data_IF_936257350853
#
_entry.id   IF_936257350853
#
_cell.length_a   1.000
_cell.length_b   1.000
_cell.length_c   1.000
_cell.angle_alpha   90.00
_cell.angle_beta   90.00
_cell.angle_gamma   90.00
#
_symmetry.space_group_name_H-M   'P 1'
#
loop_
_entity.id
_entity.type
_entity.pdbx_description
1 polymer ?
#
# COMPACT_ATOMS: atom_id res chain seq x y z
N UNK A 1 15.79 -26.20 47.34
CA UNK A 1 15.19 -25.45 45.43
C UNK A 1 15.13 -24.05 46.30
N UNK A 2 15.17 -23.28 45.44
CA UNK A 2 14.49 -21.52 45.62
C UNK A 2 13.80 -21.24 44.30
N UNK A 3 12.89 -20.62 44.31
CA UNK A 3 12.12 -19.83 43.88
C UNK A 3 12.28 -18.39 43.18
N UNK A 4 12.51 -18.42 41.81
CA UNK A 4 12.98 -16.95 40.91
C UNK A 4 11.33 -16.30 40.43
N UNK A 5 10.71 -15.31 41.16
CA UNK A 5 10.00 -14.62 40.66
C UNK A 5 10.17 -12.82 39.81
N UNK A 6 9.64 -13.51 38.67
CA UNK A 6 10.07 -12.27 37.85
C UNK A 6 9.45 -11.40 37.54
N UNK A 7 9.63 -9.91 37.66
CA UNK A 7 8.53 -9.04 37.48
C UNK A 7 9.22 -8.14 36.51
N UNK A 8 8.32 -7.53 35.00
CA UNK A 8 7.94 -6.72 34.45
C UNK A 8 6.83 -5.41 34.07
N UNK A 9 6.98 -4.56 33.13
CA UNK A 9 5.75 -4.03 32.52
C UNK A 9 6.51 -3.21 32.17
N UNK A 10 6.33 -3.09 30.66
CA UNK A 10 6.86 -2.39 29.48
C UNK A 10 7.74 -3.21 28.36
N UNK A 11 7.90 -4.84 29.35
CA UNK A 11 9.12 -5.74 28.74
C UNK A 11 8.81 -6.73 28.99
N UNK A 12 10.00 -8.28 28.37
CA UNK A 12 9.55 -9.31 28.90
C UNK A 12 11.32 -9.54 29.70
N UNK A 13 10.77 -10.43 30.03
CA UNK A 13 12.40 -11.29 30.83
C UNK A 13 12.53 -12.62 30.62
N UNK A 14 13.46 -12.95 30.04
CA UNK A 14 13.79 -14.49 29.32
C UNK A 14 14.71 -15.01 30.35
N UNK A 15 14.75 -16.47 30.78
CA UNK A 15 15.80 -16.48 32.51
C UNK A 15 16.09 -17.96 31.36
N UNK A 16 17.73 -18.40 32.07
CA UNK A 16 18.23 -19.42 31.20
C UNK A 16 18.86 -20.34 31.93
N UNK A 17 18.95 -21.10 32.43
CA UNK A 17 17.89 -22.01 32.21
C UNK A 17 16.71 -21.39 32.71
N UNK A 18 15.26 -22.22 32.11
CA UNK A 18 13.97 -21.72 33.03
C UNK A 18 13.61 -23.00 33.59
N UNK A 19 14.04 -22.47 35.16
CA UNK A 19 12.73 -23.89 35.51
C UNK A 19 11.89 -23.39 36.33
N UNK A 20 11.05 -24.12 37.01
CA UNK A 20 9.84 -23.95 38.07
C UNK A 20 10.57 -23.41 39.41
N UNK A 21 12.03 -24.13 39.96
CA UNK A 21 12.41 -24.49 41.29
C UNK A 21 14.04 -24.68 41.15
N UNK A 22 15.05 -23.47 41.69
CA UNK A 22 16.16 -23.90 40.85
C UNK A 22 17.22 -24.29 42.05
N UNK A 23 17.95 -25.06 41.94
CA UNK A 23 19.26 -25.62 42.70
C UNK A 23 20.14 -24.64 43.26
N UNK A 24 20.18 -24.87 44.74
CA UNK A 24 20.78 -23.91 45.13
C UNK A 24 22.63 -23.62 44.72
N UNK A 25 22.76 -22.33 44.49
CA UNK A 25 23.88 -22.27 43.74
C UNK A 25 23.98 -22.09 42.26
N UNK A 26 23.17 -22.66 41.48
CA UNK A 26 22.45 -22.39 40.04
C UNK A 26 22.76 -21.06 39.34
N UNK A 27 23.73 -21.03 38.83
CA UNK A 27 23.09 -19.28 38.06
C UNK A 27 22.23 -19.43 36.40
N UNK A 28 21.15 -18.09 36.85
CA UNK A 28 20.42 -18.03 35.66
C UNK A 28 21.07 -16.94 35.25
N UNK A 29 21.03 -17.06 33.84
CA UNK A 29 21.31 -15.60 32.90
C UNK A 29 19.71 -15.49 32.72
N UNK A 30 19.19 -13.94 32.91
CA UNK A 30 18.52 -13.02 32.80
C UNK A 30 18.67 -11.91 31.57
N UNK A 31 17.82 -11.86 30.43
CA UNK A 31 18.25 -11.24 29.42
C UNK A 31 16.62 -10.10 29.18
N UNK A 32 16.92 -8.84 29.36
CA UNK A 32 15.41 -8.19 29.56
C UNK A 32 15.13 -7.81 27.85
N UNK A 33 14.00 -7.87 27.29
CA UNK A 33 13.02 -7.40 25.86
C UNK A 33 12.72 -6.42 26.01
N UNK A 34 12.73 -4.88 25.85
CA UNK A 34 11.67 -4.32 25.86
C UNK A 34 10.68 -4.68 24.73
N UNK A 35 9.45 -4.36 24.88
CA UNK A 35 8.49 -4.19 23.97
C UNK A 35 8.47 -2.90 23.42
N UNK A 36 7.82 -2.83 22.01
CA UNK A 36 8.24 -1.96 21.43
C UNK A 36 7.36 -0.62 22.17
N UNK A 37 8.06 0.65 21.25
CA UNK A 37 7.63 2.30 22.37
C UNK A 37 8.39 2.27 23.92
N UNK A 38 8.85 1.04 24.48
CA UNK A 38 9.90 1.31 25.68
C UNK A 38 10.99 0.94 25.45
N UNK A 39 12.29 1.27 26.08
CA UNK A 39 13.54 0.75 26.78
C UNK A 39 13.71 0.85 28.17
N UNK A 40 14.62 -0.40 28.39
CA UNK A 40 15.41 -0.88 29.26
C UNK A 40 16.24 -0.12 30.19
N UNK A 41 15.53 0.29 31.59
CA UNK A 41 16.53 1.29 32.17
C UNK A 41 16.96 0.49 33.54
N UNK A 42 17.07 -0.40 33.99
CA UNK A 42 17.90 -1.11 35.08
C UNK A 42 16.98 -1.90 35.54
N UNK A 43 17.69 -2.90 36.24
CA UNK A 43 17.22 -3.95 37.29
C UNK A 43 16.81 -3.61 38.65
N UNK A 44 15.98 -4.23 39.22
CA UNK A 44 15.98 -3.98 40.65
C UNK A 44 15.28 -5.07 41.02
N UNK A 45 15.69 -5.17 43.06
CA UNK A 45 15.38 -5.89 43.85
C UNK A 45 16.40 -6.89 43.88
N UNK A 46 16.51 -8.13 43.89
CA UNK A 46 18.12 -9.11 43.79
C UNK A 46 19.02 -9.07 42.92
N UNK A 47 18.67 -8.10 41.68
CA UNK A 47 19.46 -7.92 40.85
C UNK A 47 19.48 -5.94 40.60
N UNK A 48 20.69 -5.51 40.42
CA UNK A 48 20.88 -3.98 39.74
C UNK A 48 21.86 -4.35 38.84
N UNK A 49 21.80 -2.71 38.49
CA UNK A 49 22.53 -2.48 37.05
C UNK A 49 21.59 -1.91 35.31
N UNK A 50 22.04 -1.50 34.83
CA UNK A 50 21.87 -1.28 32.91
C UNK A 50 21.63 -1.85 32.07
N UNK A 51 22.43 -2.95 32.34
CA UNK A 51 22.98 -3.87 30.79
C UNK A 51 21.43 -4.93 30.72
N UNK A 52 21.41 -5.20 29.47
CA UNK A 52 19.86 -5.83 29.33
C UNK A 52 20.46 -7.32 29.60
N UNK A 53 21.71 -7.87 29.45
CA UNK A 53 22.02 -8.85 30.37
C UNK A 53 22.45 -8.93 31.52
N UNK A 54 21.80 -10.02 32.82
CA UNK A 54 22.59 -10.24 33.87
C UNK A 54 22.63 -11.32 34.21
N UNK A 55 23.47 -11.83 36.01
CA UNK A 55 23.15 -13.27 35.95
C UNK A 55 23.01 -13.25 37.27
N UNK A 56 22.34 -14.04 38.33
CA UNK A 56 21.84 -14.28 39.27
C UNK A 56 22.10 -15.65 39.68
N UNK A 57 22.75 -15.91 40.65
CA UNK A 57 23.05 -16.97 41.48
C UNK A 57 21.73 -17.40 42.87
N UNK A 58 21.46 -18.65 42.72
CA UNK A 58 19.90 -18.73 43.64
C UNK A 58 20.99 -19.38 44.38
N UNK A 59 20.50 -18.45 45.49
CA UNK A 59 21.67 -18.60 47.23
C UNK A 59 20.44 -18.94 48.38
N UNK A 60 19.33 -18.16 47.84
CA UNK A 60 17.81 -17.77 48.21
C UNK A 60 16.61 -17.48 47.25
N UNK A 61 15.65 -17.93 47.82
CA UNK A 61 14.33 -17.36 46.98
C UNK A 61 14.32 -15.93 46.39
N UNK A 62 14.28 -15.55 45.19
CA UNK A 62 15.14 -13.90 45.19
C UNK A 62 13.52 -13.31 43.96
N UNK A 63 13.48 -12.29 43.97
CA UNK A 63 12.84 -11.26 43.29
C UNK A 63 13.11 -10.53 42.42
N UNK A 64 13.29 -10.05 40.93
CA UNK A 64 14.00 -9.43 40.02
C UNK A 64 12.80 -8.55 39.18
N UNK A 65 13.05 -7.52 39.60
CA UNK A 65 12.22 -6.38 38.84
C UNK A 65 13.02 -6.07 36.99
N UNK A 66 12.41 -5.89 36.59
CA UNK A 66 13.42 -5.54 34.96
C UNK A 66 12.39 -4.39 34.30
N UNK A 67 12.77 -2.90 35.06
CA UNK A 67 12.27 -1.57 34.71
C UNK A 67 12.70 -1.23 33.24
N UNK A 68 11.89 -0.55 33.09
CA UNK A 68 11.32 -0.10 31.15
C UNK A 68 10.78 1.11 31.09
N UNK A 69 11.11 2.09 30.46
CA UNK A 69 10.49 3.38 30.27
C UNK A 69 10.20 3.83 28.94
N UNK A 70 8.37 4.76 29.07
CA UNK A 70 7.98 4.96 27.51
C UNK A 70 8.98 5.68 26.94
N UNK A 71 9.45 5.26 25.27
CA UNK A 71 10.37 5.88 24.85
C UNK A 71 9.41 7.24 24.18
N UNK A 72 10.15 8.55 24.34
CA UNK A 72 9.53 9.72 23.72
C UNK A 72 10.44 10.15 23.08
N UNK A 73 9.54 11.06 22.29
CA UNK A 73 10.17 12.04 20.64
C UNK A 73 9.89 13.57 20.77
N UNK A 74 10.28 13.86 19.85
CA UNK A 74 9.95 15.54 19.86
C UNK A 74 9.15 15.68 18.43
N UNK A 75 8.10 16.38 18.12
CA UNK A 75 7.86 16.88 17.52
C UNK A 75 7.86 18.24 16.84
N UNK A 76 8.54 18.56 15.81
CA UNK A 76 8.84 19.71 15.65
C UNK A 76 7.93 20.29 14.35
N UNK A 77 7.09 21.73 14.82
CA UNK A 77 5.90 21.71 14.17
C UNK A 77 6.65 23.72 13.26
N UNK A 78 6.34 23.32 11.95
CA UNK A 78 6.71 25.00 11.23
C UNK A 78 5.72 25.15 10.44
N UNK A 79 5.38 26.65 10.62
CA UNK A 79 3.70 27.57 10.28
C UNK A 79 4.54 28.77 9.55
N UNK A 80 4.83 28.86 8.49
CA UNK A 80 4.79 30.60 7.65
C UNK A 80 3.38 31.48 7.52
N UNK A 81 3.18 32.04 7.83
CA UNK A 81 2.03 32.58 7.56
C UNK A 81 0.67 31.91 7.45
N UNK A 82 0.92 31.12 9.22
CA UNK A 82 -0.12 30.78 10.16
C UNK A 82 0.48 29.97 11.01
N UNK A 83 -0.63 29.25 11.79
CA UNK A 83 -0.27 28.93 13.02
C UNK A 83 -1.00 27.20 12.98
N UNK A 84 0.13 26.17 13.72
CA UNK A 84 -0.24 24.59 14.09
C UNK A 84 -0.98 24.56 15.38
N UNK A 85 -1.90 24.14 15.71
CA UNK A 85 -2.35 23.57 17.00
C UNK A 85 -2.63 22.22 17.16
N UNK A 86 -1.33 21.72 17.75
CA UNK A 86 -1.30 20.60 18.39
C UNK A 86 -2.52 20.01 19.97
N UNK A 87 -2.48 18.47 19.59
CA UNK A 87 -4.08 18.59 20.56
C UNK A 87 -3.20 16.78 20.76
N UNK A 88 -3.38 16.40 21.56
CA UNK A 88 -2.61 16.52 22.90
C UNK A 88 -1.35 17.67 22.62
N UNK A 89 -0.79 19.20 23.34
CA UNK A 89 0.04 20.13 23.35
C UNK A 89 0.79 19.50 23.90
N UNK A 90 2.37 18.48 23.94
CA UNK A 90 3.26 18.52 24.85
C UNK A 90 4.70 18.53 23.63
N UNK A 91 5.74 19.12 24.66
CA UNK A 91 7.20 19.31 24.13
C UNK A 91 8.06 17.60 23.61
N UNK A 92 7.47 16.66 24.18
CA UNK A 92 7.43 15.31 23.74
C UNK A 92 6.39 14.32 24.41
N UNK A 93 6.56 13.50 23.17
CA UNK A 93 5.22 12.57 22.85
C UNK A 93 5.30 11.19 23.31
N UNK A 94 4.92 10.22 24.49
CA UNK A 94 5.13 8.59 24.45
C UNK A 94 4.94 8.02 22.84
N UNK A 95 5.83 7.08 22.64
CA UNK A 95 5.85 5.98 21.34
C UNK A 95 4.26 5.61 21.36
N UNK A 96 3.51 5.95 20.06
CA UNK A 96 2.54 5.93 19.83
C UNK A 96 1.32 6.79 19.87
N UNK A 97 1.97 8.05 20.47
CA UNK A 97 0.88 8.92 21.05
C UNK A 97 0.03 9.34 19.55
N UNK A 98 -1.49 9.46 19.26
CA UNK A 98 -2.06 9.97 18.25
C UNK A 98 -2.07 11.92 18.69
N UNK A 99 -0.98 12.35 17.75
CA UNK A 99 -1.16 14.14 18.07
C UNK A 99 -1.80 14.67 16.85
N UNK A 100 -2.80 15.13 17.18
CA UNK A 100 -4.05 16.32 16.10
C UNK A 100 -3.48 17.13 15.98
N UNK A 101 -3.14 17.37 14.74
CA UNK A 101 -2.68 19.12 14.05
C UNK A 101 -3.97 19.48 13.12
N UNK A 102 -4.03 20.65 13.87
CA UNK A 102 -4.86 21.74 13.26
C UNK A 102 -4.41 22.96 12.35
N UNK A 103 -4.46 23.04 11.21
CA UNK A 103 -3.54 24.24 10.47
C UNK A 103 -4.75 25.67 10.84
N UNK A 104 -4.42 26.99 10.82
CA UNK A 104 -5.00 28.10 11.27
C UNK A 104 -4.38 29.28 9.93
N UNK A 105 -4.31 29.49 9.06
CA UNK A 105 -4.19 30.13 7.72
C UNK A 105 -4.17 31.58 8.77
N UNK A 106 -3.25 32.92 8.55
CA UNK A 106 -3.48 34.16 9.15
C UNK A 106 -4.47 34.76 7.88
N UNK A 107 -4.90 35.90 8.12
CA UNK A 107 -5.43 36.78 7.13
C UNK A 107 -4.75 36.75 5.98
N UNK A 108 -5.97 36.59 4.95
CA UNK A 108 -5.31 36.57 3.30
C UNK A 108 -4.52 35.65 2.92
N UNK A 109 -4.40 34.73 3.56
CA UNK A 109 -3.82 33.38 3.45
C UNK A 109 -4.72 32.43 3.48
N UNK A 110 -4.72 30.79 2.52
CA UNK A 110 -5.09 29.70 2.75
C UNK A 110 -4.34 28.74 2.58
N UNK A 111 -4.34 28.07 3.75
CA UNK A 111 -4.02 26.53 3.34
C UNK A 111 -3.65 25.40 2.48
N UNK A 112 -2.57 25.45 2.10
CA UNK A 112 -2.68 24.27 1.16
C UNK A 112 -2.39 22.78 1.26
N UNK A 113 -1.17 22.70 1.88
CA UNK A 113 -0.93 21.36 2.41
C UNK A 113 0.38 20.91 3.90
N UNK A 114 0.44 20.20 3.91
CA UNK A 114 1.47 19.63 4.89
C UNK A 114 2.84 19.16 4.04
N UNK A 115 3.61 19.31 4.78
CA UNK A 115 5.02 18.53 4.14
C UNK A 115 5.73 17.86 5.63
N UNK A 116 6.66 17.35 5.25
CA UNK A 116 7.21 16.47 6.34
C UNK A 116 6.44 14.81 6.44
N UNK A 117 6.55 14.63 7.63
CA UNK A 117 6.12 13.88 8.30
C UNK A 117 4.27 13.84 8.05
N UNK A 118 3.84 14.18 7.74
CA UNK A 118 2.30 14.43 6.89
C UNK A 118 2.56 14.68 5.75
N UNK A 119 1.61 14.67 4.56
CA UNK A 119 1.35 15.17 3.02
C UNK A 119 -0.25 15.31 3.41
N UNK A 120 -0.36 16.28 2.47
CA UNK A 120 -1.93 16.20 2.01
C UNK A 120 -2.30 17.79 2.32
N UNK A 121 -3.95 18.10 1.67
CA UNK A 121 -4.14 19.23 1.59
C UNK A 121 -5.53 19.06 2.43
N UNK A 122 -5.68 18.51 3.70
CA UNK A 122 -6.75 18.35 4.63
C UNK A 122 -6.14 19.45 5.83
N UNK A 123 -7.01 20.74 6.49
CA UNK A 123 -5.96 21.62 7.29
C UNK A 123 -6.15 20.25 9.11
N UNK A 124 -6.69 19.78 8.82
CA UNK A 124 -6.72 18.96 10.27
C UNK A 124 -6.22 17.25 9.74
N UNK A 125 -5.37 16.90 10.86
CA UNK A 125 -4.74 15.60 10.36
C UNK A 125 -4.30 14.82 11.26
N UNK A 126 -4.44 13.45 11.45
CA UNK A 126 -3.52 12.86 12.77
C UNK A 126 -2.25 12.61 12.74
N UNK A 127 -1.18 12.83 13.41
CA UNK A 127 0.12 11.72 13.08
C UNK A 127 0.20 11.00 14.72
N UNK A 128 0.90 9.73 14.41
CA UNK A 128 0.85 9.01 15.46
C UNK A 128 2.70 9.05 15.60
N UNK A 129 3.37 9.07 17.08
CA UNK A 129 4.48 9.21 17.29
C UNK A 129 5.35 8.05 17.46
N UNK A 130 5.80 7.54 16.43
CA UNK A 130 7.00 6.43 16.63
C UNK A 130 8.35 6.65 16.26
N UNK A 131 8.34 8.28 16.03
CA UNK A 131 10.09 8.54 15.46
C UNK A 131 9.92 10.25 15.97
N UNK A 132 10.98 10.46 16.48
CA UNK A 132 11.29 11.98 16.13
C UNK A 132 10.94 12.62 14.81
N UNK A 133 9.68 13.73 14.94
CA UNK A 133 9.08 13.80 13.47
C UNK A 133 9.24 15.56 13.26
N UNK A 134 9.05 16.05 11.93
CA UNK A 134 8.61 17.75 11.81
C UNK A 134 7.83 17.30 10.94
N UNK A 135 7.16 18.40 10.86
CA UNK A 135 6.23 18.82 10.57
C UNK A 135 6.09 20.03 9.58
N UNK A 136 5.91 20.48 8.72
CA UNK A 136 5.23 21.77 8.22
C UNK A 136 3.98 22.13 7.17
N UNK A 137 3.26 23.15 7.74
CA UNK A 137 1.98 23.84 7.32
C UNK A 137 2.62 25.09 6.44
N UNK A 138 2.27 24.66 5.01
CA UNK A 138 2.35 25.40 3.56
C UNK A 138 0.63 26.24 3.60
N UNK A 139 1.28 27.66 3.46
CA UNK A 139 0.17 28.45 3.11
C UNK A 139 0.48 29.19 1.98
N UNK A 140 -0.66 29.92 1.31
CA UNK A 140 -0.45 30.49 0.22
C UNK A 140 -1.20 31.50 0.21
N UNK A 141 -0.90 33.24 -0.22
CA UNK A 141 -1.60 34.34 -0.24
C UNK A 141 -2.97 33.92 -1.44
N UNK A 142 -3.92 34.70 -0.63
CA UNK A 142 -5.18 35.19 -1.29
C UNK A 142 -5.06 35.60 -2.93
N UNK A 143 -4.66 35.84 -3.82
CA UNK A 143 -4.58 36.76 -4.95
C UNK A 143 -5.67 37.82 -4.95
N UNK A 144 -5.34 39.29 -4.60
CA UNK A 144 -6.16 40.45 -4.94
C UNK A 144 -6.97 40.22 -6.26
N UNK A 145 -8.43 40.54 -6.04
CA UNK A 145 -9.03 40.65 -7.34
C UNK A 145 -8.36 41.70 -8.48
N UNK A 146 -8.33 41.49 -9.70
CA UNK A 146 -7.95 42.33 -10.47
C UNK A 146 -8.59 43.30 -10.34
N UNK A 147 -8.06 44.69 -10.41
CA UNK A 147 -9.11 45.68 -10.77
C UNK A 147 -9.81 45.38 -12.22
N UNK A 148 -11.38 45.82 -12.25
CA UNK A 148 -12.18 45.96 -13.25
C UNK A 148 -11.63 46.78 -14.39
N UNK A 149 -11.23 45.97 -15.56
CA UNK A 149 -10.71 46.40 -16.73
C UNK A 149 -11.57 47.28 -17.56
N UNK A 150 -11.46 48.57 -18.48
CA UNK A 150 -12.26 49.47 -18.54
C UNK A 150 -12.57 49.31 -19.30
N UNK A 151 -13.90 49.19 -19.40
CA UNK A 151 -15.17 49.09 -20.87
C UNK A 151 -14.37 50.16 -21.66
N UNK A 152 -13.78 49.88 -23.11
CA UNK A 152 -13.92 51.15 -24.08
C UNK A 152 -15.03 51.57 -24.65
N UNK A 153 -15.20 52.91 -24.42
CA UNK A 153 -16.35 53.16 -24.76
C UNK A 153 -16.64 52.96 -26.50
N UNK A 154 -17.59 52.57 -26.92
CA UNK A 154 -17.73 52.29 -28.86
C UNK A 154 -18.56 53.26 -29.24
N UNK A 155 -17.61 54.62 -29.79
CA UNK A 155 -18.45 55.49 -30.55
C UNK A 155 -19.69 55.08 -31.42
N UNK A 156 -20.72 55.36 -31.16
CA UNK A 156 -21.83 55.07 -31.97
C UNK A 156 -21.88 55.37 -33.61
N UNK A 157 -21.56 53.92 -34.45
CA UNK A 157 -22.13 54.25 -35.68
C UNK A 157 -23.19 55.05 -36.38
N UNK A 158 -22.92 55.87 -37.48
CA UNK A 158 -23.82 56.81 -37.89
C UNK A 158 -24.38 55.61 -38.78
N UNK A 159 -26.28 55.98 -38.80
CA UNK A 159 -27.09 55.47 -39.31
C UNK A 159 -27.04 55.83 -40.26
N UNK A 160 -26.76 54.54 -41.22
CA UNK A 160 -27.30 54.41 -43.07
C UNK A 160 -28.57 54.21 -43.08
N UNK A 161 -28.95 55.34 -43.95
CA UNK A 161 -30.57 54.92 -44.39
C UNK A 161 -30.32 54.07 -45.63
N UNK A 162 -31.82 53.00 -45.01
CA UNK A 162 -32.23 51.67 -46.16
C UNK A 162 -33.32 52.72 -46.84
N UNK A 163 -33.26 52.44 -47.93
CA UNK A 163 -34.30 52.92 -49.20
C UNK A 163 -36.05 52.00 -49.13
N UNK A 164 -36.47 52.40 -49.65
CA UNK A 164 -37.97 51.55 -49.31
C UNK A 164 -37.94 50.75 -50.39
N UNK A 165 -38.29 49.22 -49.86
CA UNK A 165 -38.96 48.39 -51.28
C UNK A 165 -40.55 48.09 -50.79
N UNK A 166 -41.20 48.65 -51.64
CA UNK A 166 -43.44 48.14 -51.71
C UNK A 166 -43.33 46.91 -51.82
N UNK A 167 -44.43 46.23 -52.11
CA UNK A 167 -44.83 44.92 -50.48
C UNK A 167 -45.81 44.24 -51.17
N UNK A 168 -46.04 42.81 -49.80
CA UNK A 168 -46.69 42.11 -49.91
C UNK A 168 -47.11 40.59 -50.65
N UNK A 169 -46.32 39.50 -50.11
CA UNK A 169 -47.38 38.50 -51.23
C UNK A 169 -47.13 37.63 -49.48
N UNK A 170 -48.31 37.31 -50.30
CA UNK A 170 -49.81 36.71 -48.50
C UNK A 170 -49.24 35.33 -48.31
N UNK A 171 -49.39 34.61 -47.18
CA UNK A 171 -48.58 33.26 -46.98
C UNK A 171 -49.48 32.05 -47.69
N UNK A 172 -48.60 31.38 -47.86
CA UNK A 172 -48.85 29.77 -48.37
C UNK A 172 -49.32 29.02 -47.36
N UNK A 173 -50.04 28.29 -47.16
CA UNK A 173 -49.95 27.13 -46.09
C UNK A 173 -49.56 25.77 -45.73
N UNK A 174 -49.10 25.35 -45.13
CA UNK A 174 -48.07 24.07 -45.16
C UNK A 174 -49.36 23.39 -45.63
N UNK A 175 -48.21 22.52 -46.57
CA UNK A 175 -48.58 21.27 -47.43
C UNK A 175 -47.73 20.13 -46.33
N UNK A 176 -48.84 18.67 -46.47
CA UNK A 176 -48.40 17.80 -45.21
C UNK A 176 -47.51 17.32 -45.73
N UNK A 177 -46.75 16.90 -45.17
CA UNK A 177 -45.19 15.65 -45.18
C UNK A 177 -46.32 14.08 -45.37
N UNK A 178 -46.50 13.10 -46.14
CA UNK A 178 -46.61 11.97 -45.95
C UNK A 178 -45.83 11.14 -45.00
N UNK A 179 -46.09 10.64 -44.02
CA UNK A 179 -45.64 9.78 -42.75
C UNK A 179 -44.88 8.54 -43.63
N UNK A 180 -43.76 8.39 -43.67
CA UNK A 180 -43.08 7.39 -44.00
C UNK A 180 -43.22 6.22 -42.87
N UNK A 181 -43.77 5.35 -42.90
CA UNK A 181 -43.60 4.39 -42.33
C UNK A 181 -42.44 3.37 -42.27
N UNK A 182 -41.93 2.88 -41.01
CA UNK A 182 -40.58 1.74 -41.39
C UNK A 182 -41.00 0.58 -41.60
N UNK A 183 -40.51 -0.27 -42.58
CA UNK A 183 -40.61 -1.78 -43.13
C UNK A 183 -39.99 -2.66 -42.08
N UNK A 184 -40.02 -3.49 -41.98
CA UNK A 184 -39.87 -4.62 -40.97
C UNK A 184 -38.35 -5.49 -41.21
N UNK A 185 -37.26 -5.59 -40.83
CA UNK A 185 -35.82 -6.01 -41.32
C UNK A 185 -36.35 -7.57 -41.68
N UNK A 186 -35.75 -7.83 -42.65
CA UNK A 186 -36.21 -9.33 -43.41
C UNK A 186 -35.31 -10.14 -43.07
N UNK A 187 -35.58 -11.50 -42.60
CA UNK A 187 -35.13 -12.95 -41.96
C UNK A 187 -33.59 -12.89 -42.99
N UNK A 188 -32.83 -13.88 -41.82
CA UNK A 188 -31.14 -14.04 -42.71
C UNK A 188 -31.80 -15.60 -42.20
N UNK A 189 -31.41 -16.62 -43.77
CA UNK A 189 -31.70 -17.52 -42.97
C UNK A 189 -30.30 -18.34 -42.00
N UNK A 190 -30.97 -19.22 -41.37
CA UNK A 190 -30.18 -20.22 -40.56
C UNK A 190 -29.05 -20.86 -41.12
N UNK A 191 -28.10 -21.21 -40.87
CA UNK A 191 -27.13 -22.69 -41.52
C UNK A 191 -26.51 -23.09 -40.18
N UNK A 192 -27.05 -24.25 -40.12
CA UNK A 192 -26.94 -25.18 -39.12
C UNK A 192 -25.31 -26.03 -39.13
N UNK A 193 -24.70 -26.39 -38.17
CA UNK A 193 -23.70 -26.91 -38.50
C UNK A 193 -23.91 -28.29 -37.77
N UNK A 194 -23.43 -29.76 -38.71
CA UNK A 194 -23.75 -30.90 -38.83
C UNK A 194 -21.95 -31.64 -38.67
N UNK A 195 -21.86 -32.47 -37.48
CA UNK A 195 -20.91 -33.06 -37.03
C UNK A 195 -20.37 -33.84 -38.12
N UNK A 196 -19.54 -34.50 -38.01
CA UNK A 196 -18.61 -35.83 -37.77
C UNK A 196 -17.07 -36.00 -38.25
N UNK A 197 -16.42 -36.92 -37.30
CA UNK A 197 -15.66 -37.07 -36.70
C UNK A 197 -14.92 -38.26 -37.86
N UNK A 198 -13.98 -39.08 -37.86
CA UNK A 198 -12.78 -39.33 -36.75
C UNK A 198 -11.32 -39.42 -37.48
N UNK A 199 -10.38 -39.47 -36.62
CA UNK A 199 -8.87 -40.26 -36.59
C UNK A 199 -8.63 -40.17 -37.64
N UNK A 200 -6.92 -40.33 -37.35
CA UNK A 200 -5.87 -41.38 -37.91
C UNK A 200 -4.51 -40.58 -36.98
N UNK A 201 -3.53 -41.70 -36.23
CA UNK A 201 -2.36 -41.75 -35.49
C UNK A 201 -1.77 -41.55 -36.58
N UNK A 202 -0.38 -40.49 -36.33
CA UNK A 202 0.97 -41.19 -36.57
C UNK A 202 2.04 -40.67 -35.52
N UNK A 203 2.38 -41.49 -34.94
CA UNK A 203 3.85 -41.28 -33.92
C UNK A 203 4.96 -40.84 -35.24
N UNK A 204 6.16 -40.36 -34.56
CA UNK A 204 7.21 -40.19 -34.63
C UNK A 204 8.50 -39.33 -33.83
N UNK A 205 9.22 -39.09 -33.01
CA UNK A 205 10.42 -39.17 -32.87
C UNK A 205 11.46 -38.05 -32.98
N UNK A 206 12.13 -38.18 -31.98
CA UNK A 206 13.10 -37.02 -31.40
C UNK A 206 14.54 -36.97 -32.41
N UNK A 207 15.21 -36.51 -32.97
CA UNK A 207 16.46 -36.46 -32.46
C UNK A 207 17.69 -35.57 -31.81
N UNK A 208 18.45 -36.36 -30.66
CA UNK A 208 19.62 -35.85 -30.23
C UNK A 208 20.48 -35.32 -31.21
N UNK A 209 21.31 -34.04 -30.59
CA UNK A 209 22.79 -33.97 -31.35
C UNK A 209 23.72 -33.59 -30.05
N UNK A 210 24.28 -34.69 -29.82
CA UNK A 210 25.66 -34.49 -29.50
C UNK A 210 26.70 -34.52 -30.65
N UNK A 211 27.68 -34.24 -30.27
CA UNK A 211 29.11 -34.17 -31.19
C UNK A 211 30.43 -33.92 -30.47
N UNK A 212 31.10 -34.41 -29.67
CA UNK A 212 32.34 -34.37 -29.54
C UNK A 212 33.28 -34.31 -30.40
N UNK A 213 34.29 -33.24 -30.04
CA UNK A 213 36.06 -33.62 -30.18
C UNK A 213 37.01 -32.52 -29.99
N UNK A 214 37.92 -32.88 -29.22
CA UNK A 214 39.33 -32.50 -30.03
C UNK A 214 39.95 -31.58 -28.95
N UNK A 215 41.31 -31.64 -28.11
CA UNK A 215 41.89 -30.81 -27.23
C UNK A 215 43.14 -30.83 -28.37
N UNK A 216 43.94 -30.11 -27.66
CA UNK A 216 45.48 -30.44 -27.41
C UNK A 216 46.19 -29.86 -26.18
N UNK A 217 46.75 -30.58 -25.40
CA UNK A 217 48.31 -30.38 -24.65
C UNK A 217 49.27 -29.22 -24.60
N UNK A 218 49.08 -28.52 -24.13
CA UNK A 218 50.97 -27.93 -23.66
C UNK A 218 51.31 -27.81 -22.18
N UNK A 219 51.88 -28.93 -22.38
CA UNK A 219 53.16 -28.91 -21.01
C UNK A 219 53.97 -27.69 -20.95
N UNK A 220 54.36 -26.68 -19.76
CA UNK A 220 55.06 -26.66 -19.36
C UNK A 220 55.46 -26.90 -17.95
N UNK A 221 56.88 -28.03 -17.23
CA UNK A 221 57.28 -27.94 -16.35
C UNK A 221 58.33 -26.82 -16.18
N UNK A 222 57.76 -26.31 -15.13
CA UNK A 222 59.37 -25.83 -13.91
C UNK A 222 58.98 -25.90 -12.67
N UNK A 223 59.90 -26.65 -11.83
CA UNK A 223 60.80 -26.62 -11.14
C UNK A 223 60.08 -25.75 -9.74
N UNK A 224 60.34 -26.41 -8.93
CA UNK A 224 60.38 -25.78 -7.04
C UNK A 224 61.96 -25.78 -6.97
N UNK A 225 61.09 -25.01 -5.35
CA UNK A 225 62.63 -25.00 -4.45
C UNK A 225 61.82 -24.66 -3.07
N UNK A 226 62.09 -26.30 -2.52
CA UNK A 226 63.25 -26.53 -0.90
C UNK A 226 62.18 -25.23 -0.03
N UNK A 227 61.08 -25.51 1.12
CA UNK A 227 60.67 -25.33 1.67
C UNK A 227 61.00 -25.95 3.12
N UNK A 228 61.91 -25.17 4.32
CA UNK A 228 62.15 -25.59 5.50
C UNK A 228 60.91 -26.14 6.27
N UNK A 229 61.22 -27.08 7.36
CA UNK A 229 59.60 -27.84 7.59
C UNK A 229 59.83 -27.02 9.22
N UNK A 230 58.29 -26.29 9.36
CA UNK A 230 57.56 -25.65 10.21
C UNK A 230 56.98 -26.56 11.01
N UNK A 231 57.32 -26.46 12.10
CA UNK A 231 56.53 -27.50 13.41
C UNK A 231 54.94 -28.34 13.22
N UNK A 232 55.38 -29.16 14.02
CA UNK A 232 53.68 -30.04 13.99
C UNK A 232 52.98 -29.71 15.05
N UNK A 233 51.70 -28.79 14.55
CA UNK A 233 50.33 -28.37 15.47
C UNK A 233 49.34 -29.20 15.64
N UNK A 234 48.89 -29.88 16.50
CA UNK A 234 48.13 -31.30 16.20
C UNK A 234 46.71 -30.86 16.03
N UNK A 235 46.23 -31.01 14.90
CA UNK A 235 44.91 -31.28 14.22
C UNK A 235 43.88 -31.89 14.99
N UNK A 236 42.94 -30.33 15.36
CA UNK A 236 41.67 -30.37 15.48
C UNK A 236 40.71 -31.22 14.79
N UNK A 237 40.56 -31.75 14.62
CA UNK A 237 39.21 -32.35 13.78
C UNK A 237 38.12 -31.34 13.75
N UNK A 238 37.67 -31.22 12.50
CA UNK A 238 36.76 -29.52 12.09
C UNK A 238 35.57 -30.30 12.53
N UNK A 239 34.82 -29.34 12.74
CA UNK A 239 32.94 -29.85 13.68
C UNK A 239 32.09 -30.11 12.19
N UNK A 240 31.17 -31.47 12.45
CA UNK A 240 30.81 -31.94 11.22
C UNK A 240 29.54 -30.49 10.79
N UNK A 241 29.59 -30.69 9.54
CA UNK A 241 28.98 -30.02 8.66
C UNK A 241 27.33 -29.46 9.27
N UNK A 242 27.40 -28.81 10.24
CA UNK A 242 25.92 -28.32 10.57
C UNK A 242 24.85 -28.55 9.14
N UNK A 243 24.05 -29.60 8.92
CA UNK A 243 22.49 -29.79 8.07
C UNK A 243 22.36 -28.30 8.05
N UNK A 244 22.23 -27.79 7.30
CA UNK A 244 21.33 -26.65 6.45
C UNK A 244 19.70 -27.36 6.94
N UNK A 245 19.22 -26.84 8.17
CA UNK A 245 17.85 -26.64 8.66
C UNK A 245 17.59 -25.74 7.50
N UNK A 246 16.67 -25.34 6.43
CA UNK A 246 15.99 -24.85 5.68
C UNK A 246 15.22 -23.90 6.27
N UNK A 247 15.40 -22.33 6.59
CA UNK A 247 14.89 -21.45 7.26
C UNK A 247 13.11 -21.98 6.93
N UNK A 248 12.78 -22.73 8.05
CA UNK A 248 10.79 -23.51 8.13
C UNK A 248 10.71 -21.44 8.37
N UNK A 249 9.84 -20.83 7.36
CA UNK A 249 9.18 -19.60 7.30
C UNK A 249 8.33 -19.83 8.48
N UNK A 250 8.78 -18.90 10.01
CA UNK A 250 7.47 -18.65 10.45
C UNK A 250 7.09 -17.40 10.34
N UNK A 251 5.87 -17.53 9.89
CA UNK A 251 4.62 -16.46 9.93
C UNK A 251 4.64 -15.72 10.81
N UNK A 252 4.52 -14.11 10.80
CA UNK A 252 4.72 -12.99 11.99
C UNK A 252 3.30 -13.91 12.75
N UNK A 253 4.13 -14.38 13.96
CA UNK A 253 2.92 -14.50 15.13
C UNK A 253 2.08 -13.70 15.10
N UNK A 254 0.75 -13.73 14.87
CA UNK A 254 -0.25 -12.61 15.13
C UNK A 254 -0.58 -12.47 16.64
N UNK A 255 -0.41 -11.35 17.06
CA UNK A 255 -0.84 -10.49 18.29
C UNK A 255 -2.19 -11.40 18.75
N UNK A 256 -1.81 -11.36 20.16
CA UNK A 256 -3.47 -11.47 20.87
C UNK A 256 -4.63 -10.70 20.87
N UNK A 257 -4.54 -9.33 20.01
CA UNK A 257 -5.30 -8.69 19.70
C UNK A 257 -5.20 -8.58 18.24
N UNK A 258 -5.06 -9.11 17.53
CA UNK A 258 -5.17 -9.59 15.99
C UNK A 258 -6.07 -10.69 16.07
N UNK A 259 -5.82 -11.99 16.76
CA UNK A 259 -6.62 -13.18 17.25
C UNK A 259 -7.69 -12.87 17.40
N UNK A 260 -7.67 -11.72 18.46
CA UNK A 260 -9.29 -11.52 19.09
C UNK A 260 -10.19 -10.83 18.08
N UNK A 261 -9.49 -9.73 17.35
CA UNK A 261 -10.06 -9.43 16.33
C UNK A 261 -10.49 -9.67 15.11
N UNK A 262 -9.33 -11.21 14.61
CA UNK A 262 -10.20 -11.81 13.91
C UNK A 262 -11.06 -13.20 14.19
N UNK A 263 -11.28 -13.28 15.24
CA UNK A 263 -12.21 -14.24 16.06
C UNK A 263 -13.80 -13.18 15.92
N UNK A 264 -13.53 -12.31 16.00
CA UNK A 264 -14.50 -11.16 16.41
C UNK A 264 -15.22 -10.77 15.08
N UNK A 265 -14.44 -10.46 13.95
CA UNK A 265 -14.72 -10.84 12.78
C UNK A 265 -15.93 -11.85 11.97
N UNK A 266 -14.94 -12.81 12.36
CA UNK A 266 -15.76 -14.21 11.45
C UNK A 266 -16.90 -14.42 12.42
N UNK A 267 -17.08 -13.92 13.61
CA UNK A 267 -18.48 -14.14 14.35
C UNK A 267 -19.54 -13.51 13.78
N UNK A 268 -19.12 -11.94 13.47
CA UNK A 268 -19.77 -11.28 12.82
C UNK A 268 -20.30 -11.81 11.48
N UNK A 269 -19.54 -12.06 10.97
CA UNK A 269 -19.81 -12.78 9.27
C UNK A 269 -20.80 -14.09 9.32
N UNK A 270 -20.38 -14.89 10.56
CA UNK A 270 -21.32 -15.96 10.84
C UNK A 270 -22.65 -15.11 10.71
N UNK A 271 -22.94 -14.53 11.49
CA UNK A 271 -24.70 -14.08 12.14
C UNK A 271 -25.25 -12.97 10.45
N UNK A 272 -24.19 -12.76 9.92
CA UNK A 272 -24.36 -12.21 8.39
C UNK A 272 -24.89 -12.74 7.75
N UNK A 273 -24.65 -14.83 7.91
CA UNK A 273 -25.00 -15.25 6.68
C UNK A 273 -23.78 -15.34 5.90
N UNK A 274 -22.68 -14.33 5.78
CA UNK A 274 -21.50 -14.47 4.97
C UNK A 274 -20.75 -15.50 5.00
N UNK A 275 -20.13 -16.19 4.06
CA UNK A 275 -19.28 -16.99 3.78
C UNK A 275 -17.93 -16.42 4.07
N UNK A 276 -16.95 -17.24 4.55
CA UNK A 276 -15.62 -16.74 4.63
C UNK A 276 -14.77 -17.39 3.36
N UNK A 277 -14.91 -16.65 2.02
CA UNK A 277 -14.10 -17.48 1.23
C UNK A 277 -13.63 -16.03 0.02
N UNK A 278 -12.72 -16.80 -0.64
CA UNK A 278 -12.36 -15.59 -1.65
C UNK A 278 -12.69 -15.82 -2.78
N UNK A 279 -13.99 -16.38 -3.59
CA UNK A 279 -14.93 -15.80 -4.17
C UNK A 279 -16.01 -15.02 -3.56
N UNK A 280 -16.41 -15.01 -2.37
CA UNK A 280 -17.15 -14.24 -1.77
C UNK A 280 -16.28 -12.77 -1.79
N UNK A 281 -15.44 -12.31 -1.27
CA UNK A 281 -14.56 -11.48 -1.08
C UNK A 281 -14.18 -10.82 -2.37
N UNK A 282 -14.16 -11.28 -3.32
CA UNK A 282 -14.23 -10.64 -4.49
C UNK A 282 -15.30 -10.28 -5.22
N UNK A 283 -16.53 -11.07 -4.87
CA UNK A 283 -17.86 -10.59 -5.18
C UNK A 283 -18.40 -9.20 -4.65
N UNK A 284 -17.41 -9.43 -3.00
CA UNK A 284 -18.41 -7.91 -2.45
C UNK A 284 -17.90 -6.91 -2.80
N UNK A 285 -15.80 -7.28 -3.22
CA UNK A 285 -15.37 -5.75 -3.79
C UNK A 285 -15.99 -5.62 -4.89
N UNK A 286 -16.41 -6.59 -6.07
CA UNK A 286 -16.72 -6.02 -7.16
C UNK A 286 -18.26 -5.33 -7.28
N UNK A 287 -19.19 -5.83 -5.96
CA UNK A 287 -20.51 -4.78 -5.33
C UNK A 287 -20.16 -3.59 -4.65
N UNK A 288 -19.42 -3.49 -4.64
CA UNK A 288 -18.44 -2.07 -3.50
C UNK A 288 -19.48 -2.13 -2.17
N UNK A 289 -19.73 -3.29 -1.76
CA UNK A 289 -19.49 -3.76 0.10
C UNK A 289 -18.60 -3.15 0.84
N UNK A 290 -18.06 -2.00 1.05
CA UNK A 290 -16.80 -1.67 1.71
C UNK A 290 -16.94 -2.36 2.87
N UNK A 291 -18.23 -2.55 3.40
CA UNK A 291 -17.86 -2.96 4.81
C UNK A 291 -18.48 -4.59 5.17
N UNK A 292 -18.74 -5.16 4.42
CA UNK A 292 -18.10 -6.63 4.22
C UNK A 292 -16.74 -7.01 3.38
N UNK A 293 -16.39 -6.28 2.71
CA UNK A 293 -14.87 -6.08 2.68
C UNK A 293 -14.37 -6.14 3.69
N UNK A 294 -14.61 -5.03 4.39
CA UNK A 294 -13.55 -4.81 6.13
C UNK A 294 -13.35 -5.97 6.17
N UNK A 295 -14.62 -6.89 6.84
CA UNK A 295 -14.68 -7.85 7.76
C UNK A 295 -14.19 -8.86 7.55
N UNK A 296 -14.09 -9.44 5.90
CA UNK A 296 -13.85 -10.48 5.85
C UNK A 296 -12.19 -10.49 5.42
N UNK A 297 -11.74 -9.03 5.29
CA UNK A 297 -10.07 -8.81 5.54
C UNK A 297 -9.36 -8.92 7.00
N UNK A 298 -10.44 -8.15 8.15
CA UNK A 298 -9.92 -8.43 9.36
C UNK A 298 -10.84 -9.74 9.86
N UNK A 299 -10.76 -10.48 9.37
CA UNK A 299 -11.28 -12.69 9.55
C UNK A 299 -9.81 -13.10 9.05
N UNK A 300 -8.76 -12.09 8.31
CA UNK A 300 -7.61 -12.62 7.96
C UNK A 300 -7.26 -13.07 6.21
N UNK A 301 -8.78 -12.76 5.60
CA UNK A 301 -8.28 -12.93 4.31
C UNK A 301 -7.56 -11.74 3.56
N UNK A 302 -6.76 -12.44 2.58
CA UNK A 302 -5.52 -11.66 2.00
C UNK A 302 -5.93 -10.85 0.85
N UNK A 303 -5.77 -9.41 1.34
CA UNK A 303 -6.21 -8.38 0.77
C UNK A 303 -5.44 -8.01 -0.80
N UNK A 304 -4.62 -8.89 -1.05
CA UNK A 304 -3.83 -9.41 -2.70
C UNK A 304 -4.74 -10.06 -3.50
N UNK A 305 -5.90 -10.93 -2.87
CA UNK A 305 -6.60 -12.18 -3.24
C UNK A 305 -6.47 -12.00 -4.79
N UNK A 306 -6.00 -12.70 -5.71
CA UNK A 306 -6.23 -12.40 -7.45
C UNK A 306 -7.44 -13.00 -7.92
N UNK A 307 -8.22 -12.47 -8.60
CA UNK A 307 -9.20 -13.18 -9.63
C UNK A 307 -9.19 -13.81 -10.49
N UNK A 308 -9.87 -14.19 -11.89
CA UNK A 308 -9.30 -14.24 -13.38
C UNK A 308 -8.44 -13.33 -13.30
N UNK A 309 -7.44 -13.86 -14.53
CA UNK A 309 -6.17 -13.06 -15.35
C UNK A 309 -5.69 -11.99 -14.27
N UNK A 310 -5.85 -12.37 -13.27
CA UNK A 310 -4.57 -11.64 -12.58
C UNK A 310 -5.37 -10.34 -11.84
N UNK A 311 -6.16 -10.44 -11.98
CA UNK A 311 -6.84 -8.88 -11.34
C UNK A 311 -7.18 -9.01 -10.02
N UNK A 312 -6.20 -8.41 -9.23
CA UNK A 312 -6.47 -8.23 -7.94
C UNK A 312 -8.17 -7.41 -7.16
N UNK A 313 -8.19 -7.61 -5.72
CA UNK A 313 -9.36 -7.07 -4.85
C UNK A 313 -9.76 -5.45 -5.46
N UNK A 314 -8.14 -4.78 -5.18
CA UNK A 314 -7.96 -3.14 -5.89
C UNK A 314 -8.32 -3.20 -7.25
N UNK A 315 -7.81 -3.77 -8.37
CA UNK A 315 -8.38 -3.37 -9.49
C UNK A 315 -10.11 -3.29 -9.76
N UNK A 316 -10.65 -4.66 -9.39
CA UNK A 316 -11.91 -4.89 -9.37
C UNK A 316 -12.72 -3.69 -8.62
N UNK A 317 -12.45 -3.20 -7.76
CA UNK A 317 -12.90 -1.99 -6.74
C UNK A 317 -13.24 -0.99 -7.94
N UNK A 318 -11.73 -0.85 -8.14
CA UNK A 318 -11.74 0.05 -9.39
C UNK A 318 -11.91 0.61 -10.61
N UNK A 319 -12.40 -0.60 -11.11
CA UNK A 319 -12.51 -0.60 -12.56
C UNK A 319 -14.44 -0.93 -12.19
N UNK A 320 -14.71 -1.13 -11.32
CA UNK A 320 -16.80 -0.78 -10.87
C UNK A 320 -16.47 0.31 -10.06
N UNK A 321 -15.91 1.84 -10.11
CA UNK A 321 -15.39 2.86 -9.66
C UNK A 321 -15.74 2.68 -8.07
N UNK A 322 -15.80 1.68 -7.21
CA UNK A 322 -15.91 1.77 -5.44
C UNK A 322 -15.10 2.51 -4.92
N UNK A 323 -15.24 4.17 -4.60
CA UNK A 323 -13.88 4.50 -3.96
C UNK A 323 -13.91 4.16 -2.61
N UNK A 324 -15.04 4.19 -2.09
CA UNK A 324 -14.60 3.13 -0.46
C UNK A 324 -14.33 2.06 -0.39
N UNK A 325 -14.81 0.84 -1.31
CA UNK A 325 -13.84 -0.65 -1.17
C UNK A 325 -12.58 -0.53 -1.80
N UNK A 326 -12.20 0.60 -2.76
CA UNK A 326 -10.62 0.63 -2.70
C UNK A 326 -10.02 1.42 -1.46
N UNK A 327 -10.63 2.18 -0.73
CA UNK A 327 -9.82 2.74 0.65
C UNK A 327 -9.65 1.85 1.11
N UNK A 328 -10.95 0.86 1.77
CA UNK A 328 -10.33 -0.10 2.56
C UNK A 328 -9.40 -1.18 2.24
N UNK A 329 -9.45 -1.67 0.91
CA UNK A 329 -8.30 -2.35 0.63
C UNK A 329 -7.12 -1.93 0.75
N UNK A 330 -7.03 -0.84 0.33
CA UNK A 330 -5.57 0.17 0.47
C UNK A 330 -4.95 0.39 2.16
N UNK A 331 -6.04 0.40 2.91
CA UNK A 331 -5.64 0.32 4.40
C UNK A 331 -5.45 -0.99 4.98
N UNK A 332 -6.55 -1.94 4.30
CA UNK A 332 -5.44 -2.90 4.58
C UNK A 332 -4.38 -3.62 4.15
N UNK A 333 -3.81 -2.92 3.37
CA UNK A 333 -2.51 -3.22 2.74
C UNK A 333 -2.47 -3.98 1.45
N UNK A 334 -3.57 -3.62 0.67
CA UNK A 334 -3.24 -4.12 -0.93
C UNK A 334 -2.16 -3.75 -1.61
N UNK A 335 -1.61 -4.27 -2.61
CA UNK A 335 -0.38 -3.63 -3.22
C UNK A 335 -1.15 -3.18 -4.37
N UNK A 336 -0.34 -1.91 -4.43
CA UNK A 336 -1.06 -0.99 -5.66
C UNK A 336 -0.73 -1.42 -6.84
N UNK A 337 0.63 -2.18 -6.81
CA UNK A 337 1.40 -1.99 -7.75
C UNK A 337 1.29 -3.53 -8.43
N UNK A 338 0.68 -4.17 -8.31
CA UNK A 338 0.21 -5.66 -9.06
C UNK A 338 0.04 -5.64 -10.73
N UNK A 339 0.37 -6.40 -11.39
CA UNK A 339 0.24 -6.25 -12.42
C UNK A 339 -0.70 -7.59 -12.85
N UNK A 340 -1.91 -7.18 -13.47
CA UNK A 340 -2.35 -8.11 -14.06
C UNK A 340 -2.00 -8.86 -15.32
N UNK A 341 -2.99 -9.79 -16.48
CA UNK A 341 -2.02 -10.19 -17.49
C UNK A 341 -1.97 -9.72 -18.37
N UNK A 342 -2.71 -8.92 -18.22
CA UNK A 342 -2.80 -7.23 -19.48
C UNK A 342 -1.11 -6.53 -19.19
N UNK A 343 -0.77 -6.58 -18.02
CA UNK A 343 0.33 -5.72 -17.15
C UNK A 343 0.07 -4.64 -16.65
N UNK A 344 -1.28 -4.09 -16.45
CA UNK A 344 -1.86 -2.87 -16.60
C UNK A 344 -2.01 -3.04 -14.52
N UNK A 345 -1.57 -2.06 -13.97
CA UNK A 345 -2.26 -1.55 -12.20
C UNK A 345 -3.20 -1.26 -12.20
N UNK A 346 -3.59 -0.95 -10.96
CA UNK A 346 -5.09 -0.50 -10.19
C UNK A 346 -4.93 0.97 -11.21
N UNK A 347 -3.63 1.87 -10.82
CA UNK A 347 -4.24 2.83 -11.58
C UNK A 347 -4.77 3.37 -12.79
N UNK A 348 -3.72 2.23 -13.72
CA UNK A 348 -4.04 1.91 -15.25
C UNK A 348 -5.55 2.05 -15.21
N UNK A 349 -6.36 0.69 -14.62
CA UNK A 349 -7.66 0.67 -15.05
C UNK A 349 -8.31 1.20 -14.46
N UNK A 350 -8.23 2.62 -13.40
CA UNK A 350 -8.96 3.69 -13.50
C UNK A 350 -9.07 4.43 -14.63
N UNK A 351 -7.92 4.68 -15.32
CA UNK A 351 -7.61 5.97 -16.60
C UNK A 351 -8.49 4.95 -17.71
N UNK A 352 -8.31 3.88 -17.57
CA UNK A 352 -8.58 2.88 -18.83
C UNK A 352 -10.46 2.75 -18.91
N UNK A 353 -10.53 2.61 -18.06
CA UNK A 353 -12.68 2.73 -17.61
C UNK A 353 -12.81 3.93 -17.22
N UNK A 354 -12.29 5.12 -17.39
CA UNK A 354 -12.77 6.66 -17.37
C UNK A 354 -13.69 6.70 -18.50
N UNK A 355 -14.03 6.27 -19.31
CA UNK A 355 -14.92 6.60 -20.91
C UNK A 355 -16.05 7.21 -20.14
N UNK A 356 -16.79 6.81 -19.66
CA UNK A 356 -18.56 7.71 -19.04
C UNK A 356 -18.34 8.37 -17.90
N UNK A 357 -17.31 8.43 -17.03
CA UNK A 357 -17.32 8.84 -16.12
C UNK A 357 -15.68 8.88 -15.31
N UNK A 358 -15.04 9.75 -15.53
CA UNK A 358 -14.05 10.31 -15.14
C UNK A 358 -13.92 9.68 -13.33
N UNK A 359 -13.01 8.45 -13.25
CA UNK A 359 -12.65 8.32 -12.08
C UNK A 359 -11.83 9.12 -10.90
N UNK A 360 -11.90 10.27 -11.22
CA UNK A 360 -10.86 11.26 -10.60
C UNK A 360 -10.59 11.24 -8.76
N UNK A 361 -11.79 10.54 -8.27
CA UNK A 361 -11.84 10.37 -6.97
C UNK A 361 -10.81 9.21 -6.74
N UNK A 362 -11.15 8.09 -6.87
CA UNK A 362 -10.24 6.78 -7.07
C UNK A 362 -8.78 7.04 -7.81
N UNK A 363 -8.59 8.15 -8.37
CA UNK A 363 -7.00 8.23 -9.24
C UNK A 363 -6.50 8.47 -7.93
N UNK A 364 -7.51 9.66 -7.33
CA UNK A 364 -6.55 10.81 -5.98
C UNK A 364 -6.64 9.65 -5.02
N UNK A 365 -7.45 9.23 -4.84
CA UNK A 365 -6.76 7.96 -3.47
C UNK A 365 -6.01 6.72 -3.81
N UNK A 366 -5.59 6.76 -4.92
CA UNK A 366 -4.72 5.75 -5.40
C UNK A 366 -3.05 6.42 -5.23
N UNK A 367 -3.16 7.60 -5.66
CA UNK A 367 -2.04 8.62 -6.17
C UNK A 367 -1.71 9.32 -4.74
N UNK A 368 -2.34 9.24 -3.96
CA UNK A 368 -2.28 9.56 -2.55
C UNK A 368 -1.75 8.53 -1.89
N UNK A 369 -2.14 7.31 -1.92
CA UNK A 369 -1.49 5.80 -1.67
C UNK A 369 -0.21 5.94 -1.71
N UNK A 370 0.62 6.46 -2.84
CA UNK A 370 1.80 6.27 -3.48
C UNK A 370 2.00 5.02 -4.05
N UNK A 371 0.58 4.81 -5.46
CA UNK A 371 0.61 4.23 -6.39
C UNK A 371 2.11 4.47 -7.46
N UNK A 372 2.39 3.65 -8.17
CA UNK A 372 3.98 3.88 -9.21
C UNK A 372 2.91 4.96 -10.01
N UNK A 373 2.93 5.77 -10.25
CA UNK A 373 2.39 6.70 -11.31
C UNK A 373 2.54 6.79 -12.79
N UNK A 374 4.42 6.14 -12.54
CA UNK A 374 4.85 5.93 -13.86
C UNK A 374 5.06 4.81 -14.60
N UNK A 375 4.34 3.71 -13.78
CA UNK A 375 4.23 2.32 -13.98
C UNK A 375 4.08 1.78 -15.58
N UNK A 376 4.35 1.04 -16.19
CA UNK A 376 4.16 0.95 -17.46
C UNK A 376 4.02 -0.42 -18.04
N UNK A 377 3.29 -1.04 -18.44
CA UNK A 377 3.31 -2.33 -19.31
C UNK A 377 4.48 -2.95 -20.33
N UNK A 378 4.30 -3.63 -20.75
CA UNK A 378 5.70 -4.35 -21.28
C UNK A 378 5.42 -3.64 -23.06
N UNK A 379 4.82 -2.60 -23.35
CA UNK A 379 4.45 -2.23 -24.09
C UNK A 379 4.83 -0.34 -24.17
N UNK A 380 5.23 -0.33 -23.18
CA UNK A 380 5.63 0.98 -22.23
C UNK A 380 4.42 1.74 -22.63
N UNK A 381 2.76 1.28 -22.07
CA UNK A 381 1.95 1.71 -21.52
C UNK A 381 1.56 2.52 -20.33
N UNK A 382 1.92 3.62 -20.07
CA UNK A 382 1.45 4.53 -18.68
C UNK A 382 0.21 4.89 -18.58
N UNK A 383 -0.38 5.30 -17.28
CA UNK A 383 -1.66 5.83 -16.99
C UNK A 383 -1.63 7.23 -17.66
N UNK A 384 -0.69 8.04 -17.98
CA UNK A 384 -0.96 9.15 -18.72
C UNK A 384 -0.43 8.86 -20.00
N UNK A 385 -0.32 7.17 -20.76
CA UNK A 385 -0.86 7.70 -22.33
C UNK A 385 -1.64 6.90 -22.77
N UNK A 386 -2.87 6.08 -21.45
CA UNK A 386 -3.94 5.65 -21.81
C UNK A 386 -4.75 7.32 -22.33
N UNK A 387 -4.29 8.04 -21.53
CA UNK A 387 -5.77 9.80 -21.15
C UNK A 387 -5.71 10.20 -22.82
N UNK A 388 -4.60 9.86 -23.91
CA UNK A 388 -4.84 10.55 -25.25
C UNK A 388 -5.69 10.08 -26.35
N UNK A 389 -6.35 9.13 -25.47
CA UNK A 389 -8.12 8.73 -26.11
C UNK A 389 -9.34 8.90 -25.69
N UNK A 390 -9.15 9.99 -24.04
CA UNK A 390 -10.22 10.24 -23.50
C UNK A 390 -10.68 11.73 -23.60
N UNK A 391 -12.10 11.56 -23.39
CA UNK A 391 -12.64 13.06 -23.59
C UNK A 391 -12.17 13.98 -22.32
N UNK A 392 -11.69 13.54 -21.51
CA UNK A 392 -11.79 14.10 -19.47
C UNK A 392 -10.08 14.65 -20.05
N UNK A 393 -9.65 16.04 -20.72
CA UNK A 393 -8.56 16.14 -20.02
C UNK A 393 -7.97 16.71 -18.77
N UNK A 394 -9.19 16.75 -17.86
CA UNK A 394 -8.76 16.74 -16.03
C UNK A 394 -8.05 15.30 -15.48
N UNK A 395 -8.27 14.31 -16.66
CA UNK A 395 -7.65 12.69 -15.76
C UNK A 395 -5.85 13.04 -16.77
N UNK A 396 -5.57 13.58 -17.51
CA UNK A 396 -4.17 14.06 -17.76
C UNK A 396 -3.63 15.01 -16.99
N UNK A 397 -4.14 16.09 -16.47
CA UNK A 397 -3.78 17.12 -15.58
C UNK A 397 -3.76 16.68 -14.14
N UNK A 398 -4.28 15.81 -13.84
CA UNK A 398 -4.52 15.28 -12.53
C UNK A 398 -2.98 13.91 -12.13
N UNK A 399 -3.11 13.42 -13.40
CA UNK A 399 -2.00 12.65 -13.55
C UNK A 399 -0.62 13.22 -13.57
N UNK A 400 -0.05 14.15 -14.05
CA UNK A 400 0.45 15.08 -14.47
C UNK A 400 1.21 16.18 -13.04
N UNK A 401 0.17 16.40 -12.72
CA UNK A 401 0.27 16.57 -10.37
C UNK A 401 0.81 15.33 -9.97
N UNK A 402 0.48 14.74 -10.16
CA UNK A 402 0.84 13.76 -9.17
C UNK A 402 2.20 13.28 -9.69
N UNK A 403 2.88 13.66 -10.68
CA UNK A 403 4.30 13.77 -11.30
C UNK A 403 4.66 12.35 -12.52
N UNK A 404 3.66 12.06 -12.79
CA UNK A 404 3.10 11.41 -14.05
C UNK A 404 4.39 12.26 -15.59
N UNK A 405 5.01 11.51 -16.09
CA UNK A 405 6.35 11.89 -17.29
C UNK A 405 5.74 11.13 -18.21
#
# INVERSE_FOLDING_TARGET
RHSLTLKSEGGRIEASPQEADYAHGTRVALKALPLEGYHFTGWQGDLSGSELKAALVMDSPKNVTALFETTRYALTVTAEHGKVLLDPEAAEYAHGTRVRLKAEPSEGYIFLNWEGALSGSKPKETLEMNSAKEVRAVFAEIPKPAPPIPVPHVPSEPIVEVPPVSPAIEPVPPQAVPVVRPEPPQAVPVVRPEHIAPVVELEQTAPVVELEHIAPVVELEQTAPVVEPLQVVPLVEPPAPLELISPVAVAPESTEEENKLRTAAVEKLKERGVEVSENVLLEKAKAGDAETVRLLLEAGMDPNTEGKFGTTLLMTAVIEGHVEAARVLIEEGADLNVRDSSGLTALMWAVVTSDESPKTDVMKLLIDAGADINAATKSGMTALRYTRGLPHAEVAQLLREGGAR
#
